data_IF_272256175304
#
_entry.id   IF_272256175304
#
_cell.length_a   1.000
_cell.length_b   1.000
_cell.length_c   1.000
_cell.angle_alpha   90.00
_cell.angle_beta   90.00
_cell.angle_gamma   90.00
#
_symmetry.space_group_name_H-M   'P 1'
#
loop_
_entity.id
_entity.type
_entity.pdbx_description
1 polymer ?
#
# COMPACT_ATOMS: atom_id res chain seq x y z
N UNK A 1 2.64 24.14 52.21
CA UNK A 1 2.93 23.66 51.10
C UNK A 1 1.97 23.58 50.27
N UNK A 2 0.94 23.19 50.86
CA UNK A 2 0.10 22.61 49.84
C UNK A 2 -0.81 24.05 48.90
N UNK A 3 -0.23 24.93 48.76
CA UNK A 3 -1.57 25.60 48.16
C UNK A 3 -0.67 26.02 46.27
N UNK A 4 0.71 25.19 46.22
CA UNK A 4 1.07 25.51 44.99
C UNK A 4 0.22 23.81 44.03
N UNK A 5 0.38 23.10 44.87
CA UNK A 5 -1.05 22.35 43.71
C UNK A 5 -1.74 22.06 43.35
N UNK A 6 -2.50 23.07 44.14
CA UNK A 6 -4.08 23.65 43.66
C UNK A 6 -3.97 24.40 42.19
N UNK A 7 -2.92 25.31 41.89
CA UNK A 7 -2.84 25.98 40.91
C UNK A 7 -2.52 25.47 40.13
N UNK A 8 -1.58 24.44 40.05
CA UNK A 8 -1.28 23.80 38.84
C UNK A 8 -1.81 22.87 38.58
N UNK A 9 -3.06 22.32 39.24
CA UNK A 9 -4.57 21.27 39.09
C UNK A 9 -5.10 22.82 38.19
N UNK A 10 -5.57 23.29 38.78
CA UNK A 10 -6.08 24.42 37.93
C UNK A 10 -5.90 24.93 36.69
N UNK A 11 -4.61 24.89 36.68
CA UNK A 11 -3.96 25.67 35.36
C UNK A 11 -3.84 24.32 34.20
N UNK A 12 -3.51 23.58 34.48
CA UNK A 12 -3.82 21.63 34.04
C UNK A 12 -5.21 21.61 33.20
N UNK A 13 -6.12 21.78 33.78
CA UNK A 13 -7.57 21.69 34.05
C UNK A 13 -7.97 23.01 32.55
N UNK A 14 -7.31 23.61 32.82
CA UNK A 14 -7.65 25.08 31.93
C UNK A 14 -7.36 24.67 30.31
N UNK A 15 -5.87 24.13 30.39
CA UNK A 15 -4.54 24.02 29.24
C UNK A 15 -6.01 22.78 28.96
N UNK A 16 -5.84 21.40 29.30
CA UNK A 16 -7.07 20.55 29.00
C UNK A 16 -8.11 21.13 28.15
N UNK A 17 -9.02 22.23 29.10
CA UNK A 17 -10.26 22.64 28.69
C UNK A 17 -10.19 22.98 27.08
N UNK A 18 -8.90 23.86 26.83
CA UNK A 18 -8.52 24.51 26.14
C UNK A 18 -8.18 23.74 24.63
N UNK A 19 -7.01 22.81 25.26
CA UNK A 19 -7.15 21.84 23.98
C UNK A 19 -8.34 20.93 23.16
N UNK A 20 -9.08 20.63 24.51
CA UNK A 20 -10.50 19.96 24.20
C UNK A 20 -10.92 20.68 23.00
N UNK A 21 -11.38 22.24 23.37
CA UNK A 21 -12.29 22.77 22.54
C UNK A 21 -11.13 23.15 21.23
N UNK A 22 -9.96 23.02 21.11
CA UNK A 22 -9.88 23.54 19.42
C UNK A 22 -9.41 22.45 18.32
N UNK A 23 -9.86 20.69 19.27
CA UNK A 23 -9.89 19.70 18.97
C UNK A 23 -11.07 19.44 18.32
N UNK A 24 -12.33 19.76 19.11
CA UNK A 24 -13.62 19.89 18.73
C UNK A 24 -13.98 21.28 17.72
N UNK A 25 -13.33 21.97 17.60
CA UNK A 25 -13.47 23.02 16.33
C UNK A 25 -12.73 22.33 15.22
N UNK A 26 -11.54 21.61 15.55
CA UNK A 26 -10.86 21.05 13.99
C UNK A 26 -11.70 20.18 13.74
N UNK A 27 -12.74 19.19 13.99
CA UNK A 27 -13.36 18.35 14.20
C UNK A 27 -14.39 18.79 12.96
N UNK A 28 -15.25 19.67 13.38
CA UNK A 28 -16.03 20.55 12.30
C UNK A 28 -15.56 21.17 11.59
N UNK A 29 -14.30 21.80 11.50
CA UNK A 29 -14.06 22.17 10.50
C UNK A 29 -13.23 21.04 9.16
N UNK A 30 -13.40 19.92 9.56
CA UNK A 30 -13.02 18.81 8.79
C UNK A 30 -13.75 18.56 7.82
N UNK A 31 -15.49 18.68 7.41
CA UNK A 31 -16.28 18.11 7.13
C UNK A 31 -16.31 18.89 5.45
N UNK A 32 -15.29 18.59 4.76
CA UNK A 32 -15.14 18.71 3.20
C UNK A 32 -16.41 18.86 2.61
N UNK A 33 -16.96 17.70 2.57
CA UNK A 33 -18.68 18.21 2.05
C UNK A 33 -19.14 18.91 2.63
N UNK A 34 -18.91 19.59 3.20
CA UNK A 34 -20.23 21.06 3.26
C UNK A 34 -19.16 22.03 2.62
N UNK A 35 -18.04 22.36 3.30
CA UNK A 35 -17.07 23.28 2.28
C UNK A 35 -17.20 23.08 0.61
N UNK A 36 -17.79 21.81 0.00
CA UNK A 36 -17.49 21.77 -1.41
C UNK A 36 -18.62 22.11 -1.76
N UNK A 37 -19.69 22.39 -1.06
CA UNK A 37 -21.14 22.98 -1.39
C UNK A 37 -21.44 24.32 -0.99
N UNK A 38 -20.30 24.93 -0.07
CA UNK A 38 -20.71 26.36 0.57
C UNK A 38 -20.53 27.08 -0.72
N UNK A 39 -21.62 27.61 -1.73
CA UNK A 39 -21.66 29.03 -1.87
C UNK A 39 -22.87 29.43 -1.76
N UNK A 40 -22.28 31.11 -0.81
CA UNK A 40 -23.14 31.54 0.46
C UNK A 40 -24.37 32.27 -0.62
N UNK A 41 -24.44 32.45 -1.96
CA UNK A 41 -25.73 32.55 -3.13
C UNK A 41 -26.30 31.75 -3.56
N UNK A 42 -25.90 30.28 -3.65
CA UNK A 42 -26.86 29.34 -3.99
C UNK A 42 -26.05 27.58 -3.56
N UNK A 43 -26.98 27.72 -2.43
CA UNK A 43 -26.40 26.52 -1.54
C UNK A 43 -26.96 25.25 -2.21
N UNK A 44 -27.51 25.01 -2.80
CA UNK A 44 -27.94 23.82 -3.31
C UNK A 44 -26.77 23.25 -4.62
N UNK A 45 -26.03 23.75 -4.71
CA UNK A 45 -25.27 24.12 -6.14
C UNK A 45 -23.69 23.00 -5.50
N UNK A 46 -23.35 21.96 -6.14
CA UNK A 46 -22.04 21.68 -6.08
C UNK A 46 -20.97 22.75 -6.67
N UNK A 47 -19.97 23.05 -5.79
CA UNK A 47 -18.63 23.66 -5.93
C UNK A 47 -18.36 22.94 -7.29
N UNK A 48 -17.65 23.34 -8.20
CA UNK A 48 -17.02 22.96 -9.62
C UNK A 48 -16.09 23.82 -9.28
N UNK A 49 -15.47 22.42 -9.65
CA UNK A 49 -14.13 22.88 -10.03
C UNK A 49 -13.97 24.39 -10.60
N UNK A 50 -12.92 25.67 -10.30
CA UNK A 50 -12.69 26.70 -10.90
C UNK A 50 -12.70 26.48 -12.04
N UNK A 51 -13.50 27.93 -13.00
CA UNK A 51 -14.09 27.95 -13.97
C UNK A 51 -12.86 28.55 -15.25
N UNK A 52 -11.82 29.76 -13.89
CA UNK A 52 -11.34 30.30 -14.54
C UNK A 52 -9.93 30.18 -14.44
N UNK A 53 -8.84 30.88 -14.96
CA UNK A 53 -7.73 29.81 -14.85
C UNK A 53 -6.98 31.12 -13.40
N UNK A 54 -7.95 32.25 -12.92
CA UNK A 54 -7.47 32.64 -11.82
C UNK A 54 -7.84 31.98 -10.67
N UNK A 55 -8.75 30.72 -10.82
CA UNK A 55 -9.62 29.95 -9.39
C UNK A 55 -8.12 28.89 -9.43
N UNK A 56 -6.66 28.94 -10.42
CA UNK A 56 -6.14 28.25 -10.03
C UNK A 56 -4.83 28.92 -9.77
N UNK A 57 -4.44 30.25 -9.25
CA UNK A 57 -3.09 30.82 -8.99
C UNK A 57 -2.16 29.83 -8.42
N UNK A 58 -0.81 29.73 -9.36
CA UNK A 58 0.08 28.99 -9.34
C UNK A 58 0.76 29.73 -7.85
N UNK A 59 0.86 28.46 -6.85
CA UNK A 59 0.68 28.92 -5.35
C UNK A 59 2.36 28.69 -5.27
N UNK A 60 3.32 28.57 -6.56
CA UNK A 60 4.56 29.21 -6.60
C UNK A 60 5.11 30.89 -6.24
N UNK A 61 3.35 31.47 -7.17
CA UNK A 61 3.88 32.95 -7.07
C UNK A 61 3.86 33.43 -5.57
N UNK A 62 2.96 32.68 -4.56
CA UNK A 62 2.95 33.15 -3.57
C UNK A 62 4.39 32.56 -2.68
N UNK A 63 5.17 32.20 -2.72
CA UNK A 63 6.08 31.47 -2.20
C UNK A 63 6.24 30.09 -1.34
N UNK A 64 4.54 29.68 -1.36
CA UNK A 64 4.18 28.43 -0.96
C UNK A 64 4.13 27.23 -2.06
N UNK A 65 5.07 26.24 -1.53
CA UNK A 65 5.69 25.00 -2.05
C UNK A 65 4.25 24.07 -1.37
N UNK A 66 3.39 24.00 -2.49
CA UNK A 66 2.51 22.87 -2.37
C UNK A 66 2.86 21.53 -2.68
N UNK A 67 3.75 21.35 -3.53
CA UNK A 67 4.76 20.07 -3.28
C UNK A 67 6.31 20.35 -3.87
N UNK A 68 7.08 19.79 -3.12
CA UNK A 68 8.30 19.67 -3.37
C UNK A 68 9.07 18.49 -3.79
N UNK A 69 9.74 18.09 -4.85
CA UNK A 69 10.23 17.07 -5.27
C UNK A 69 11.28 16.55 -4.05
N UNK A 70 10.59 15.44 -4.31
CA UNK A 70 11.51 14.35 -2.68
C UNK A 70 12.84 13.62 -4.09
N UNK A 71 13.23 12.52 -3.12
CA UNK A 71 13.97 11.98 -3.52
C UNK A 71 13.58 10.93 -4.87
N UNK A 72 14.25 11.17 -6.12
CA UNK A 72 13.83 10.73 -7.72
C UNK A 72 15.15 9.24 -7.38
N UNK A 73 14.52 8.61 -7.69
CA UNK A 73 14.75 7.06 -7.51
C UNK A 73 14.67 6.80 -9.05
N UNK A 74 16.31 6.59 -9.44
CA UNK A 74 16.29 5.85 -11.08
C UNK A 74 16.04 4.32 -10.90
N UNK A 75 15.11 3.46 -12.27
CA UNK A 75 14.91 2.20 -12.14
C UNK A 75 15.93 1.32 -11.94
N UNK A 76 16.39 0.45 -11.59
CA UNK A 76 17.42 -0.36 -11.66
C UNK A 76 18.20 -0.22 -13.11
N UNK A 77 19.23 -0.68 -13.27
CA UNK A 77 20.08 -0.91 -14.52
C UNK A 77 19.64 -1.97 -15.16
N UNK A 78 19.46 -3.18 -14.45
CA UNK A 78 19.04 -4.58 -15.33
C UNK A 78 17.46 -4.41 -15.44
N UNK A 79 16.96 -3.53 -15.16
CA UNK A 79 15.38 -3.53 -16.11
C UNK A 79 15.59 -2.76 -17.08
N UNK A 80 16.67 -1.47 -17.01
CA UNK A 80 16.40 -0.72 -18.03
C UNK A 80 16.79 -1.58 -19.06
N UNK A 81 18.15 -2.09 -19.24
CA UNK A 81 18.56 -3.56 -19.95
C UNK A 81 17.03 -4.19 -20.75
N UNK A 82 16.15 -4.66 -20.11
CA UNK A 82 14.69 -5.40 -20.55
C UNK A 82 14.19 -4.24 -21.41
N UNK A 83 14.31 -2.95 -20.57
CA UNK A 83 13.53 -2.56 -21.79
C UNK A 83 13.89 -1.73 -23.00
N UNK A 84 15.05 -2.09 -23.13
CA UNK A 84 15.68 -2.03 -24.67
C UNK A 84 15.59 -3.25 -25.38
N UNK A 85 15.41 -3.86 -25.44
CA UNK A 85 15.42 -5.69 -25.53
C UNK A 85 14.18 -5.31 -26.40
N UNK A 86 13.83 -6.06 -27.34
CA UNK A 86 13.12 -5.85 -28.87
C UNK A 86 11.66 -5.97 -28.88
N UNK A 87 10.31 -5.34 -29.51
CA UNK A 87 9.09 -6.22 -29.32
C UNK A 87 8.31 -7.07 -27.95
N UNK A 88 8.55 -6.66 -26.49
CA UNK A 88 7.76 -7.11 -25.27
C UNK A 88 6.65 -5.45 -25.10
N UNK A 89 5.72 -6.33 -24.41
CA UNK A 89 4.39 -5.76 -23.65
C UNK A 89 5.16 -5.70 -22.25
N UNK A 90 5.27 -4.18 -21.95
CA UNK A 90 5.93 -4.03 -20.96
C UNK A 90 4.91 -3.27 -19.74
N UNK A 91 4.25 -2.91 -18.80
CA UNK A 91 3.96 -3.07 -17.70
C UNK A 91 4.59 -2.31 -16.23
N UNK A 92 4.58 -0.58 -16.05
CA UNK A 92 5.38 -0.73 -14.98
C UNK A 92 4.26 -0.37 -13.46
N UNK A 93 4.26 -0.26 -12.35
CA UNK A 93 3.67 0.48 -11.50
C UNK A 93 4.41 0.34 -9.42
N UNK A 94 3.95 1.09 -9.46
CA UNK A 94 4.46 1.05 -7.68
C UNK A 94 2.61 0.05 -7.31
N UNK A 95 3.01 -0.34 -5.91
CA UNK A 95 2.33 -1.04 -4.90
C UNK A 95 2.92 -0.61 -3.51
N UNK A 96 2.10 0.62 -3.54
CA UNK A 96 2.56 1.30 -2.22
C UNK A 96 1.86 0.59 -0.75
N UNK A 97 1.33 0.11 -0.71
CA UNK A 97 0.62 -0.66 0.27
C UNK A 97 2.30 -2.01 0.91
N UNK A 98 3.28 -2.20 0.22
CA UNK A 98 4.12 -2.88 0.42
C UNK A 98 5.63 -2.29 0.01
N UNK A 99 5.29 -0.93 -0.33
CA UNK A 99 6.63 -0.23 -1.13
C UNK A 99 7.76 -1.17 -1.63
N UNK A 100 6.62 -1.41 -2.73
CA UNK A 100 7.66 -2.41 -4.01
C UNK A 100 7.16 -1.77 -4.86
N UNK A 101 7.48 -1.52 -6.14
CA UNK A 101 7.45 -1.06 -7.63
C UNK A 101 7.30 -3.05 -8.73
N UNK A 102 6.90 -2.99 -9.48
CA UNK A 102 6.60 -3.86 -10.48
C UNK A 102 7.38 -3.27 -11.74
N UNK A 103 8.00 -4.42 -12.43
CA UNK A 103 8.03 -4.10 -13.92
C UNK A 103 7.78 -5.88 -14.47
N UNK A 104 6.75 -5.65 -15.43
CA UNK A 104 6.31 -7.11 -16.50
C UNK A 104 7.03 -6.51 -18.00
N UNK A 105 7.48 -7.81 -17.90
CA UNK A 105 8.27 -7.96 -19.45
C UNK A 105 7.12 -9.40 -20.41
N UNK A 106 6.35 -9.07 -20.94
CA UNK A 106 5.45 -9.86 -21.33
C UNK A 106 4.73 -10.97 -19.70
N UNK A 107 5.64 -12.31 -20.15
CA UNK A 107 5.33 -13.24 -18.98
C UNK A 107 6.19 -12.79 -17.22
N UNK A 108 7.29 -12.59 -17.49
CA UNK A 108 8.05 -12.50 -16.79
C UNK A 108 7.55 -10.92 -15.77
N UNK A 109 7.66 -11.12 -14.37
CA UNK A 109 7.46 -10.34 -13.29
C UNK A 109 8.41 -9.99 -12.70
N UNK A 110 8.76 -8.68 -12.10
CA UNK A 110 9.78 -8.15 -11.41
C UNK A 110 9.35 -7.20 -10.72
N UNK A 111 9.74 -7.67 -9.29
CA UNK A 111 9.61 -6.60 -8.07
C UNK A 111 10.50 -6.27 -7.58
N UNK A 112 10.82 -5.14 -6.91
CA UNK A 112 11.81 -4.34 -6.11
C UNK A 112 11.21 -3.28 -5.38
N UNK A 113 12.26 -3.00 -4.03
CA UNK A 113 11.74 -2.12 -3.23
C UNK A 113 12.30 -0.51 -3.98
N UNK A 114 10.91 0.32 -4.00
CA UNK A 114 11.60 1.57 -4.60
C UNK A 114 12.16 2.57 -3.84
N UNK A 115 12.11 2.18 -2.62
CA UNK A 115 13.04 3.50 -1.25
C UNK A 115 14.39 3.31 -1.76
N UNK A 116 15.33 1.74 -1.96
CA UNK A 116 16.56 1.92 -1.60
C UNK A 116 17.02 1.13 -3.12
N UNK A 117 15.97 0.73 -3.71
CA UNK A 117 16.35 -0.11 -5.21
C UNK A 117 16.84 -1.43 -4.26
N UNK A 118 16.50 -2.21 -3.36
CA UNK A 118 17.44 -3.09 -3.17
C UNK A 118 15.45 -4.36 -3.51
N UNK A 119 16.25 -5.93 -3.19
CA UNK A 119 15.52 -6.69 -2.60
C UNK A 119 14.44 -6.82 -4.25
N UNK A 120 15.25 -7.07 -5.42
CA UNK A 120 15.60 -7.20 -6.86
C UNK A 120 14.54 -8.91 -6.50
N UNK A 121 13.61 -9.08 -7.00
CA UNK A 121 12.52 -10.04 -6.72
C UNK A 121 12.16 -10.28 -8.46
N UNK A 122 12.34 -11.71 -9.16
CA UNK A 122 12.07 -12.62 -10.20
C UNK A 122 11.02 -13.64 -10.43
N UNK A 123 10.08 -13.45 -11.11
CA UNK A 123 8.84 -15.26 -11.00
C UNK A 123 8.58 -14.49 -12.42
N UNK A 124 9.19 -16.40 -12.48
CA UNK A 124 8.74 -16.52 -14.04
C UNK A 124 7.74 -17.92 -14.20
N UNK A 125 6.95 -18.10 -12.98
CA UNK A 125 5.92 -18.42 -12.92
C UNK A 125 4.45 -18.78 -13.19
N UNK A 126 4.19 -17.35 -14.49
CA UNK A 126 3.61 -17.23 -15.11
C UNK A 126 3.48 -17.45 -16.66
N UNK A 127 3.06 -18.27 -17.28
CA UNK A 127 2.77 -18.69 -18.44
C UNK A 127 2.59 -17.59 -19.37
N UNK A 128 1.16 -16.71 -19.27
CA UNK A 128 0.69 -15.82 -19.90
C UNK A 128 1.44 -14.51 -20.00
N UNK A 129 0.45 -13.20 -21.18
CA UNK A 129 1.35 -12.65 -20.64
C UNK A 129 0.69 -11.48 -19.95
N UNK A 130 1.50 -10.54 -18.78
CA UNK A 130 0.85 -10.19 -17.88
C UNK A 130 0.41 -8.66 -18.21
N UNK A 131 -0.60 -8.56 -18.09
CA UNK A 131 -1.29 -6.97 -18.34
C UNK A 131 -1.78 -6.27 -17.42
N UNK A 132 -2.01 -6.81 -16.05
CA UNK A 132 -2.05 -6.63 -14.73
C UNK A 132 -1.40 -6.70 -13.99
N UNK A 133 -0.86 -6.17 -12.54
CA UNK A 133 -0.35 -6.44 -11.47
C UNK A 133 -1.59 -5.66 -10.11
N UNK A 134 -1.79 -6.25 -9.30
CA UNK A 134 -2.66 -5.22 -7.99
C UNK A 134 -2.01 -6.43 -6.90
N UNK A 135 -2.33 -5.73 -5.22
CA UNK A 135 -2.13 -6.31 -4.09
C UNK A 135 -3.53 -6.16 -3.31
N UNK A 136 -3.47 -7.50 -2.73
CA UNK A 136 -4.51 -7.41 -1.73
C UNK A 136 -4.71 -8.03 -0.54
N UNK A 137 -5.37 -7.40 0.94
CA UNK A 137 -5.24 -8.40 1.71
C UNK A 137 -5.63 -9.44 2.10
N UNK A 138 -5.02 -10.74 2.33
CA UNK A 138 -5.84 -11.67 2.42
C UNK A 138 -7.03 -11.74 3.07
N UNK A 139 -8.08 -12.29 3.04
CA UNK A 139 -9.59 -12.71 4.05
C UNK A 139 -9.19 -13.18 4.91
N UNK A 140 -9.31 -12.69 6.35
CA UNK A 140 -9.57 -13.09 7.58
C UNK A 140 -10.38 -15.00 7.54
N UNK A 141 -9.86 -15.93 8.13
CA UNK A 141 -10.22 -17.19 8.09
C UNK A 141 -9.72 -17.99 6.53
N UNK A 142 -9.71 -17.47 5.86
CA UNK A 142 -9.90 -18.65 4.14
C UNK A 142 -8.17 -18.96 4.26
N UNK A 143 -7.19 -18.28 4.40
CA UNK A 143 -6.07 -18.41 4.40
C UNK A 143 -4.40 -18.88 5.41
N UNK A 144 -5.60 -19.21 6.94
CA UNK A 144 -5.25 -19.45 7.82
C UNK A 144 -5.35 -21.06 8.02
N UNK A 145 -6.09 -21.77 7.95
CA UNK A 145 -5.96 -23.07 7.32
C UNK A 145 -5.50 -24.02 6.64
N UNK A 146 -5.52 -23.42 5.56
CA UNK A 146 -5.68 -24.27 4.28
C UNK A 146 -4.45 -24.82 3.68
N UNK A 147 -3.64 -23.91 4.25
CA UNK A 147 -2.16 -24.78 3.55
C UNK A 147 -1.55 -25.65 4.56
N UNK A 148 -2.53 -26.17 5.65
CA UNK A 148 -1.87 -27.15 6.73
C UNK A 148 -2.52 -28.23 6.45
N UNK A 149 -3.98 -28.44 6.01
CA UNK A 149 -4.47 -29.40 5.00
C UNK A 149 -4.12 -30.09 3.52
N UNK A 150 -3.67 -29.04 3.04
CA UNK A 150 -3.12 -29.76 1.20
C UNK A 150 -2.12 -30.40 1.81
N UNK A 151 -0.60 -30.21 2.55
CA UNK A 151 0.44 -30.99 2.73
C UNK A 151 -0.32 -32.54 3.80
N UNK A 152 -1.29 -32.49 3.36
CA UNK A 152 -1.32 -34.42 3.91
C UNK A 152 -0.78 -34.75 5.26
N UNK A 153 -0.09 -33.43 6.37
CA UNK A 153 0.19 -33.71 7.12
C UNK A 153 -0.98 -33.67 8.58
N UNK A 154 -1.75 -34.68 8.93
CA UNK A 154 -2.19 -34.93 9.80
C UNK A 154 -1.17 -34.99 11.42
N UNK A 155 -0.92 -33.51 11.66
CA UNK A 155 -0.28 -33.33 13.10
C UNK A 155 -0.98 -33.20 14.21
N UNK A 156 -1.77 -34.13 14.82
CA UNK A 156 -2.23 -33.86 15.93
C UNK A 156 -1.46 -33.35 17.35
N UNK A 157 -0.64 -32.45 16.69
CA UNK A 157 0.62 -31.31 18.02
C UNK A 157 1.01 -30.69 16.82
N UNK A 158 0.30 -29.20 17.34
CA UNK A 158 1.00 -28.31 16.52
C UNK A 158 2.45 -28.00 16.93
N UNK A 159 3.04 -27.72 15.29
CA UNK A 159 4.39 -27.83 15.87
C UNK A 159 4.56 -25.91 15.62
N UNK A 160 4.83 -25.72 16.81
CA UNK A 160 5.07 -24.50 16.91
C UNK A 160 6.64 -24.23 16.48
N UNK A 161 6.22 -23.15 15.04
CA UNK A 161 7.69 -22.54 14.31
C UNK A 161 7.27 -22.81 13.16
N UNK A 162 6.21 -23.14 11.56
CA UNK A 162 6.14 -22.86 10.73
C UNK A 162 4.74 -22.45 10.31
N UNK A 163 4.51 -21.43 11.14
CA UNK A 163 2.91 -21.00 10.69
C UNK A 163 3.52 -19.68 9.36
N UNK A 164 3.56 -20.03 7.91
CA UNK A 164 3.88 -19.36 7.15
C UNK A 164 2.45 -18.22 6.76
N UNK A 165 2.64 -17.49 7.31
CA UNK A 165 1.61 -16.50 7.39
C UNK A 165 1.83 -15.24 5.68
N UNK A 166 0.50 -15.92 5.60
CA UNK A 166 0.78 -14.71 4.22
C UNK A 166 0.31 -13.24 4.87
N UNK A 167 0.92 -12.32 4.02
CA UNK A 167 1.07 -10.94 4.83
C UNK A 167 0.25 -10.31 3.76
N UNK A 168 0.48 -10.48 2.02
CA UNK A 168 -0.66 -9.92 1.11
C UNK A 168 -0.53 -11.01 -0.17
N UNK A 169 -1.65 -10.74 -1.00
CA UNK A 169 -1.64 -11.55 -1.94
C UNK A 169 -1.26 -10.79 -3.20
N UNK A 170 -0.67 -11.40 -4.10
CA UNK A 170 -0.23 -10.51 -5.73
C UNK A 170 -1.10 -10.97 -6.49
N UNK A 171 -2.01 -10.36 -6.39
CA UNK A 171 -3.14 -10.31 -8.13
C UNK A 171 -2.39 -10.03 -9.21
N UNK A 172 -1.91 -11.35 -10.36
CA UNK A 172 -1.64 -11.07 -11.22
C UNK A 172 -2.81 -11.60 -12.70
N UNK A 173 -3.31 -10.36 -13.52
CA UNK A 173 -3.61 -10.83 -14.40
C UNK A 173 -2.68 -10.58 -15.70
N UNK A 174 -3.42 -11.66 -16.45
CA UNK A 174 -2.86 -12.42 -17.49
C UNK A 174 -3.93 -11.87 -18.93
N UNK A 175 -3.32 -12.45 -20.01
CA UNK A 175 -4.54 -12.96 -21.24
C UNK A 175 -5.09 -13.51 -21.17
N UNK A 176 -5.10 -14.67 -20.50
CA UNK A 176 -6.22 -15.98 -20.35
C UNK A 176 -6.58 -16.68 -18.48
N UNK A 177 -5.99 -15.94 -17.78
CA UNK A 177 -6.18 -16.39 -16.16
C UNK A 177 -5.76 -14.78 -15.39
N UNK A 178 -6.35 -15.18 -13.93
CA UNK A 178 -6.05 -14.70 -12.54
C UNK A 178 -5.36 -15.53 -12.11
N UNK A 179 -3.90 -15.10 -11.80
CA UNK A 179 -3.27 -15.58 -10.94
C UNK A 179 -3.43 -15.38 -9.94
N UNK A 180 -3.75 -15.72 -8.05
CA UNK A 180 -3.20 -15.36 -6.93
C UNK A 180 -1.97 -16.04 -6.80
N UNK A 181 -1.04 -15.29 -6.25
CA UNK A 181 0.04 -15.53 -5.73
C UNK A 181 0.15 -15.08 -4.07
N UNK A 182 0.81 -15.96 -2.99
CA UNK A 182 1.11 -15.54 -1.87
C UNK A 182 2.23 -14.83 -2.01
N UNK A 183 2.43 -13.76 -1.15
CA UNK A 183 3.54 -12.89 -0.39
C UNK A 183 4.07 -13.20 0.90
N UNK A 184 5.35 -13.24 1.83
CA UNK A 184 5.56 -13.21 2.81
C UNK A 184 6.57 -11.88 3.18
N UNK A 185 6.65 -11.32 4.21
CA UNK A 185 7.96 -10.41 4.61
C UNK A 185 8.43 -10.82 5.62
N UNK A 186 9.88 -10.98 5.66
CA UNK A 186 10.67 -11.49 7.00
C UNK A 186 11.61 -10.44 6.76
N UNK A 187 12.33 -9.81 8.37
CA UNK A 187 13.00 -8.56 8.91
C UNK A 187 13.97 -9.77 9.47
N UNK A 188 15.35 -9.82 9.08
CA UNK A 188 16.40 -10.56 9.96
C UNK A 188 16.33 -11.98 9.81
N UNK A 189 15.27 -12.44 8.96
CA UNK A 189 15.47 -13.99 8.71
C UNK A 189 14.08 -14.42 9.97
N UNK A 190 13.62 -13.51 10.93
CA UNK A 190 12.38 -13.73 11.59
C UNK A 190 10.91 -12.90 10.45
N UNK A 191 10.30 -14.11 10.25
CA UNK A 191 8.48 -13.92 9.66
C UNK A 191 7.80 -12.91 10.56
N UNK A 192 7.53 -11.24 10.17
CA UNK A 192 7.05 -10.30 10.50
C UNK A 192 5.82 -10.69 11.23
N UNK A 193 5.64 -11.01 12.48
CA UNK A 193 4.62 -11.68 12.87
C UNK A 193 3.43 -10.47 13.80
N UNK A 194 2.23 -10.19 12.51
CA UNK A 194 1.57 -9.54 12.18
C UNK A 194 2.04 -7.50 11.99
N UNK A 195 1.30 -7.07 11.25
CA UNK A 195 2.07 -5.39 10.70
C UNK A 195 1.12 -4.37 11.94
N UNK A 196 2.50 -4.40 12.92
CA UNK A 196 1.82 -3.29 14.25
C UNK A 196 2.01 -2.41 13.39
N UNK A 197 2.74 -1.74 12.61
CA UNK A 197 2.81 -0.54 12.25
C UNK A 197 2.75 -0.74 10.31
N UNK A 198 2.19 0.44 9.34
CA UNK A 198 2.28 0.21 7.86
C UNK A 198 4.09 0.27 6.95
N UNK A 199 4.81 0.59 8.35
CA UNK A 199 6.19 0.86 7.70
C UNK A 199 6.96 -0.23 7.63
N UNK A 200 6.35 -1.69 8.39
CA UNK A 200 7.74 -2.77 8.58
C UNK A 200 7.62 -3.43 7.47
N UNK A 201 6.49 -3.28 6.75
CA UNK A 201 6.80 -3.99 5.49
C UNK A 201 7.72 -3.67 4.23
N UNK A 202 8.25 -1.83 4.44
CA UNK A 202 8.86 -1.07 3.29
C UNK A 202 10.29 -1.65 3.60
N UNK A 203 10.70 -2.55 4.92
CA UNK A 203 12.19 -2.78 5.40
C UNK A 203 12.46 -4.38 5.06
N UNK A 204 11.17 -5.19 5.08
CA UNK A 204 11.56 -6.22 4.99
C UNK A 204 11.48 -7.13 3.90
N UNK A 205 12.18 -7.81 3.77
CA UNK A 205 12.32 -8.80 2.66
C UNK A 205 11.40 -9.61 2.20
N UNK A 206 10.69 -9.64 0.61
CA UNK A 206 9.58 -9.94 0.02
C UNK A 206 9.91 -11.55 -0.64
N UNK A 207 9.23 -12.22 -0.19
CA UNK A 207 9.27 -13.79 -0.50
C UNK A 207 7.81 -14.16 -1.27
N UNK A 208 8.09 -13.80 -2.85
CA UNK A 208 6.83 -14.73 -3.49
C UNK A 208 6.67 -16.35 -3.57
N UNK A 209 5.43 -16.74 -3.30
CA UNK A 209 5.13 -18.08 -3.43
C UNK A 209 5.48 -18.48 -4.77
N UNK A 210 6.04 -19.64 -4.95
CA UNK A 210 6.30 -20.80 -5.75
C UNK A 210 4.86 -20.96 -7.07
N UNK A 211 4.12 -21.12 -6.10
CA UNK A 211 3.14 -21.82 -6.45
C UNK A 211 1.97 -20.49 -6.60
N UNK A 212 0.65 -20.72 -7.43
CA UNK A 212 -0.48 -20.26 -7.57
C UNK A 212 -1.28 -20.62 -6.39
N UNK A 213 -1.71 -20.02 -5.89
CA UNK A 213 -3.00 -20.39 -4.59
C UNK A 213 -4.38 -21.01 -5.13
N UNK A 214 -4.69 -19.71 -6.38
CA UNK A 214 -5.80 -19.76 -7.25
C UNK A 214 -5.38 -19.39 -8.37
N UNK A 215 -6.13 -20.28 -9.75
CA UNK A 215 -5.91 -19.42 -10.76
C UNK A 215 -7.44 -19.39 -11.18
N UNK A 216 -8.01 -18.21 -12.08
CA UNK A 216 -9.45 -18.24 -12.47
C UNK A 216 -8.87 -18.15 -13.80
N UNK A 217 -9.64 -18.60 -15.01
CA UNK A 217 -9.07 -18.89 -16.23
C UNK A 217 -10.36 -17.88 -16.78
N UNK A 218 -10.28 -17.22 -18.09
CA UNK A 218 -11.64 -16.22 -18.51
C UNK A 218 -12.21 -17.30 -19.83
N UNK A 219 -12.08 -17.97 -20.41
CA UNK A 219 -12.26 -18.99 -21.22
C UNK A 219 -12.29 -20.55 -20.46
N UNK A 220 -13.46 -21.43 -20.75
CA UNK A 220 -13.37 -22.65 -19.98
C UNK A 220 -12.52 -23.42 -20.31
N UNK A 221 -11.94 -24.17 -19.52
CA UNK A 221 -10.79 -24.92 -20.22
C UNK A 221 -10.90 -26.28 -21.06
#
# INVERSE_FOLDING_TARGET
MALHGSLASDALEGAANYVQRFILKICEDSDLYYKLKYDPYQPDRITISGLATGDYQPLNDLEIPEFVHGNLKPIPQEMRDQLNSTQSICTMGILPEIGRAYMTVDADLYVWNYEDNSDLAYFDGISNTITKVAIAKPKAGVFQVSYFNRLGVNLTSEPRGFEKHIHCLVIVSTTKEIVLLAANFTNSNETVREPSLPDDFRQADMYLFPDALFKVFFYGG
#
